data_IF_307896502496
#
_entry.id   IF_307896502496
#
_cell.length_a   1.000
_cell.length_b   1.000
_cell.length_c   1.000
_cell.angle_alpha   90.00
_cell.angle_beta   90.00
_cell.angle_gamma   90.00
#
_symmetry.space_group_name_H-M   'P 1'
#
loop_
_entity.id
_entity.type
_entity.pdbx_description
1 polymer ?
#
# COMPACT_ATOMS: atom_id res chain seq x y z
N UNK A 1 31.08 -4.21 9.65
CA UNK A 1 31.44 -4.98 8.37
C UNK A 1 31.28 -3.71 8.39
N UNK A 2 32.97 -3.08 7.57
CA UNK A 2 32.93 -1.75 7.00
C UNK A 2 32.47 -1.82 5.52
N UNK A 3 30.41 -1.22 5.40
CA UNK A 3 29.82 -1.45 3.75
C UNK A 3 28.40 -1.80 4.06
N UNK A 4 28.22 -2.20 5.48
CA UNK A 4 27.22 -2.54 5.82
C UNK A 4 25.72 -1.43 5.75
N UNK A 5 25.73 -0.39 5.43
CA UNK A 5 24.70 0.55 4.93
C UNK A 5 24.22 0.56 4.12
N UNK A 6 24.65 0.31 2.64
CA UNK A 6 24.48 0.28 1.41
C UNK A 6 23.54 -1.19 1.25
N UNK A 7 23.59 -2.23 2.00
CA UNK A 7 23.34 -3.73 1.87
C UNK A 7 21.78 -3.53 2.63
N UNK A 8 22.26 -2.78 3.75
CA UNK A 8 20.75 -2.31 4.70
C UNK A 8 19.87 -1.58 3.47
N UNK A 9 20.07 -0.43 3.45
CA UNK A 9 19.38 0.56 2.50
C UNK A 9 18.85 -0.32 1.18
N UNK A 10 19.10 -1.04 0.67
CA UNK A 10 18.44 -1.53 -0.53
C UNK A 10 17.72 -2.49 0.02
N UNK A 11 18.08 -3.29 1.06
CA UNK A 11 17.27 -4.45 1.67
C UNK A 11 15.76 -3.67 2.37
N UNK A 12 15.78 -2.59 2.96
CA UNK A 12 14.75 -2.17 3.69
C UNK A 12 14.16 -1.37 2.52
N UNK A 13 14.29 -0.57 1.30
CA UNK A 13 13.88 -0.09 0.18
C UNK A 13 12.63 -1.52 -0.41
N UNK A 14 13.05 -2.67 -0.58
CA UNK A 14 12.15 -3.80 -1.31
C UNK A 14 11.27 -4.21 -0.41
N UNK A 15 11.53 -4.45 1.58
CA UNK A 15 10.62 -4.52 2.17
C UNK A 15 9.59 -3.18 2.21
N UNK A 16 9.60 -2.21 1.90
CA UNK A 16 8.94 -0.86 2.23
C UNK A 16 8.09 -0.65 0.49
N UNK A 17 9.01 -1.51 -0.26
CA UNK A 17 8.08 -1.29 -1.91
C UNK A 17 7.50 -2.63 -1.79
N UNK A 18 7.30 -3.57 -1.40
CA UNK A 18 6.52 -4.64 -0.75
C UNK A 18 5.41 -4.58 0.08
N UNK A 19 5.49 -3.79 0.92
CA UNK A 19 4.11 -3.20 1.96
C UNK A 19 3.61 -2.24 1.17
N UNK A 20 3.76 -1.51 0.35
CA UNK A 20 3.02 -0.47 -0.40
C UNK A 20 2.47 -0.88 -1.61
N UNK A 21 2.89 -1.72 -2.33
CA UNK A 21 2.41 -2.83 -3.27
C UNK A 21 1.25 -4.04 -3.01
N UNK A 22 1.16 -4.29 -1.92
CA UNK A 22 -0.10 -5.17 -1.48
C UNK A 22 -0.62 -4.40 -0.17
N UNK A 23 -0.76 -2.92 0.22
CA UNK A 23 -1.49 -2.41 1.32
C UNK A 23 -3.01 -3.27 0.87
N UNK A 24 -3.81 -3.98 1.86
CA UNK A 24 -5.33 -4.52 1.74
C UNK A 24 -6.00 -3.65 3.13
N UNK A 25 -6.70 -2.57 2.08
CA UNK A 25 -7.31 -1.01 2.95
C UNK A 25 -8.43 -1.80 3.86
N UNK A 26 -8.47 -1.74 5.35
CA UNK A 26 -9.81 -2.29 6.38
C UNK A 26 -10.86 -1.15 5.95
N UNK A 27 -11.76 -1.20 5.11
CA UNK A 27 -12.59 -0.49 4.83
C UNK A 27 -13.92 -0.23 5.97
N UNK A 28 -14.03 0.38 7.05
CA UNK A 28 -14.95 0.95 8.06
C UNK A 28 -15.44 2.19 7.49
N UNK A 29 -16.66 1.63 7.23
CA UNK A 29 -17.57 2.45 6.34
C UNK A 29 -18.84 2.97 7.46
N UNK A 30 -17.98 4.21 8.23
CA UNK A 30 -18.75 4.83 9.12
C UNK A 30 -19.99 5.61 8.80
N UNK A 31 -20.65 5.95 7.44
CA UNK A 31 -22.09 6.12 6.66
C UNK A 31 -21.73 7.28 5.48
N UNK A 32 -21.26 8.17 4.79
CA UNK A 32 -21.33 8.32 3.52
C UNK A 32 -19.42 7.93 2.97
N UNK A 33 -18.77 8.29 3.65
CA UNK A 33 -17.12 7.73 2.89
C UNK A 33 -16.99 6.42 2.91
N UNK A 34 -18.38 4.87 3.08
CA UNK A 34 -18.20 3.86 2.67
C UNK A 34 -18.37 3.79 1.37
N UNK A 35 -19.27 4.51 0.57
CA UNK A 35 -19.86 4.73 -0.85
C UNK A 35 -19.15 4.81 -1.88
N UNK A 36 -17.98 6.33 -1.17
CA UNK A 36 -16.96 6.62 -2.05
C UNK A 36 -16.01 5.78 -2.09
N UNK A 37 -15.25 4.50 -0.84
CA UNK A 37 -14.56 3.79 -1.09
C UNK A 37 -14.75 2.35 -1.70
N UNK A 38 -16.37 2.05 -1.81
CA UNK A 38 -16.34 1.06 -2.58
C UNK A 38 -16.35 1.48 -4.14
N UNK A 39 -16.27 2.76 -4.44
CA UNK A 39 -16.04 3.17 -6.22
C UNK A 39 -14.89 3.74 -6.54
N UNK A 40 -13.48 3.57 -5.67
CA UNK A 40 -12.54 3.83 -5.56
C UNK A 40 -12.01 2.06 -5.04
N UNK A 41 -12.58 1.38 -5.20
CA UNK A 41 -12.78 -0.24 -5.81
C UNK A 41 -13.39 -0.97 -6.92
N UNK A 42 -14.25 0.10 -7.47
CA UNK A 42 -14.96 -0.20 -8.33
C UNK A 42 -14.06 0.24 -9.58
N UNK A 43 -14.47 -0.65 -10.69
CA UNK A 43 -14.02 -1.00 -12.45
C UNK A 43 -13.52 0.56 -12.88
N UNK A 44 -13.96 2.13 -12.07
CA UNK A 44 -13.93 2.86 -12.46
C UNK A 44 -12.53 3.61 -11.97
N UNK A 45 -12.07 3.38 -10.43
CA UNK A 45 -11.27 3.72 -9.98
C UNK A 45 -10.54 2.65 -9.28
N UNK A 46 -9.47 1.65 -9.96
CA UNK A 46 -8.71 0.53 -9.84
C UNK A 46 -8.35 0.68 -8.89
N UNK A 47 -8.21 0.71 -7.41
CA UNK A 47 -6.95 0.77 -5.88
C UNK A 47 -5.86 -0.30 -6.37
N UNK A 48 -6.11 -1.76 -7.09
CA UNK A 48 -5.23 -3.02 -7.56
C UNK A 48 -4.46 -2.31 -9.05
N UNK A 49 -4.53 -1.71 -9.37
CA UNK A 49 -3.54 -1.07 -10.56
C UNK A 49 -2.41 -0.13 -9.47
#
# INVERSE_FOLDING_TARGET
MPGGWIVTTSTDKIFNWARKSSIWPVTFGLACCAIEMMATFASRFDVER
#
